data_IF_256807868007
#
_entry.id   IF_256807868007
#
_cell.length_a   1.000
_cell.length_b   1.000
_cell.length_c   1.000
_cell.angle_alpha   90.00
_cell.angle_beta   90.00
_cell.angle_gamma   90.00
#
_symmetry.space_group_name_H-M   'P 1'
#
loop_
_entity.id
_entity.type
_entity.pdbx_description
1 polymer ?
#
# COMPACT_ATOMS: atom_id res chain seq x y z
N UNK A 1 -9.17 8.13 0.63
CA UNK A 1 -9.39 6.82 1.27
C UNK A 1 -10.66 6.98 1.64
N UNK A 2 -11.48 6.77 1.23
CA UNK A 2 -12.66 6.75 1.68
C UNK A 2 -13.71 5.69 3.22
N UNK A 3 -13.56 5.73 3.96
CA UNK A 3 -13.50 5.19 5.18
C UNK A 3 -15.09 4.06 5.24
N UNK A 4 -15.99 5.29 4.55
CA UNK A 4 -17.08 5.03 4.20
C UNK A 4 -17.41 3.60 3.42
N UNK A 5 -16.59 3.22 2.77
CA UNK A 5 -16.36 2.16 1.73
C UNK A 5 -15.95 1.11 2.22
N UNK A 6 -15.02 1.17 2.71
CA UNK A 6 -13.85 0.13 3.20
C UNK A 6 -13.28 0.40 4.83
N UNK A 7 -13.57 -0.05 5.53
CA UNK A 7 -13.07 0.46 7.18
C UNK A 7 -11.80 -0.97 7.01
N UNK A 8 -10.70 0.04 7.60
CA UNK A 8 -9.69 -0.72 8.00
C UNK A 8 -8.67 -0.72 7.12
N UNK A 9 -8.56 -0.30 5.86
CA UNK A 9 -7.66 -0.18 4.95
C UNK A 9 -7.36 1.42 5.13
N UNK A 10 -6.02 0.80 5.47
CA UNK A 10 -4.87 2.16 5.96
C UNK A 10 -4.37 2.57 4.63
N UNK A 11 -3.59 3.99 4.72
CA UNK A 11 -2.79 4.47 3.34
C UNK A 11 -1.58 3.38 3.32
N UNK A 12 -0.91 2.58 4.06
CA UNK A 12 -0.24 1.48 4.26
C UNK A 12 -1.05 0.04 3.09
N UNK A 13 -1.58 0.26 3.45
CA UNK A 13 -2.69 -1.34 2.73
C UNK A 13 -2.95 -0.86 1.42
N UNK A 14 -3.71 0.06 1.27
CA UNK A 14 -3.83 1.19 0.09
C UNK A 14 -2.76 1.40 -0.88
N UNK A 15 -1.35 1.62 -0.36
CA UNK A 15 -0.54 2.06 -1.25
C UNK A 15 0.18 0.89 -1.87
N UNK A 16 0.54 -0.33 -0.54
CA UNK A 16 1.09 -1.28 -1.02
C UNK A 16 0.57 -2.16 -2.31
N UNK A 17 -1.24 -1.96 -1.98
CA UNK A 17 -2.35 -2.83 -3.10
C UNK A 17 -2.23 -2.28 -4.07
N UNK A 18 -2.03 -1.01 -4.52
CA UNK A 18 -1.82 -0.65 -5.86
C UNK A 18 -0.61 -0.87 -6.25
N UNK A 19 0.28 -1.06 -5.92
CA UNK A 19 1.85 -1.11 -6.59
C UNK A 19 1.85 -2.49 -6.82
N UNK A 20 1.45 -3.54 -6.30
CA UNK A 20 1.05 -5.17 -6.56
C UNK A 20 -0.06 -5.38 -7.95
N UNK A 21 -1.14 -4.14 -8.14
CA UNK A 21 -1.98 -4.11 -8.84
C UNK A 21 -1.23 -3.31 -10.03
N UNK A 22 -0.14 -2.42 -9.73
CA UNK A 22 0.57 -2.11 -11.34
C UNK A 22 -0.76 -0.79 -11.49
N UNK A 23 -1.66 0.28 -10.22
CA UNK A 23 -2.17 1.14 -10.71
C UNK A 23 -1.54 2.48 -10.03
N UNK A 24 -1.65 3.26 -11.21
CA UNK A 24 -1.30 4.74 -10.52
C UNK A 24 -2.23 4.92 -9.68
N UNK A 25 -1.95 5.73 -8.59
CA UNK A 25 -2.68 6.38 -7.53
C UNK A 25 -3.60 7.77 -7.77
N UNK A 26 -2.64 8.37 -8.60
CA UNK A 26 -3.87 9.43 -8.94
C UNK A 26 -4.62 9.47 -10.28
N UNK A 27 -5.20 7.94 -10.80
CA UNK A 27 -6.22 7.84 -11.41
C UNK A 27 -7.16 7.43 -11.08
N UNK A 28 -8.16 8.51 -11.69
CA UNK A 28 -9.38 8.08 -10.94
C UNK A 28 -10.09 6.84 -11.23
N UNK A 29 -11.00 6.40 -10.13
CA UNK A 29 -11.58 5.05 -10.19
C UNK A 29 -12.78 4.77 -11.13
N UNK A 30 -13.12 5.63 -11.70
CA UNK A 30 -14.16 5.19 -12.96
C UNK A 30 -13.49 4.97 -14.17
N UNK A 31 -12.07 5.20 -13.97
CA UNK A 31 -11.16 4.55 -15.62
C UNK A 31 -10.83 3.24 -15.07
N UNK A 32 -10.81 2.60 -14.47
CA UNK A 32 -10.65 1.16 -13.71
C UNK A 32 -11.72 0.20 -14.61
N UNK A 33 -11.37 -0.37 -15.17
CA UNK A 33 -12.10 -1.86 -16.40
C UNK A 33 -12.70 -2.93 -14.57
N UNK A 34 -13.37 -3.25 -15.03
CA UNK A 34 -13.63 -4.67 -13.89
C UNK A 34 -12.65 -5.55 -13.79
N UNK A 35 -12.03 -5.82 -14.65
CA UNK A 35 -10.71 -7.10 -14.47
C UNK A 35 -9.57 -6.49 -13.53
N UNK A 36 -9.49 -5.07 -13.63
CA UNK A 36 -8.58 -4.42 -12.81
C UNK A 36 -9.02 -4.00 -11.53
N UNK A 37 -10.36 -3.64 -11.34
CA UNK A 37 -11.17 -4.27 -9.87
C UNK A 37 -10.49 -5.37 -9.19
N UNK A 38 -11.26 -6.23 -10.07
CA UNK A 38 -10.89 -7.81 -9.26
C UNK A 38 -9.58 -8.42 -8.99
N UNK A 39 -8.63 -8.05 -9.81
CA UNK A 39 -7.18 -7.82 -9.30
C UNK A 39 -7.17 -6.76 -8.75
N UNK A 40 -7.58 -5.50 -8.09
CA UNK A 40 -7.18 -4.57 -7.34
C UNK A 40 -7.67 -5.43 -5.96
N UNK A 41 -8.61 -5.93 -5.99
CA UNK A 41 -9.57 -6.75 -4.30
C UNK A 41 -8.40 -7.76 -4.47
N UNK A 42 -8.14 -8.74 -4.78
CA UNK A 42 -7.32 -9.83 -4.84
C UNK A 42 -6.14 -9.83 -4.21
N UNK A 43 -5.31 -8.50 -4.21
CA UNK A 43 -3.83 -7.71 -4.43
C UNK A 43 -4.60 -7.24 -2.54
N UNK A 44 -5.18 -6.50 -2.21
CA UNK A 44 -5.96 -6.01 -1.15
C UNK A 44 -6.14 -7.42 -0.09
N UNK A 45 -6.82 -7.88 -0.27
CA UNK A 45 -6.90 -9.32 0.33
C UNK A 45 -5.31 -9.80 0.47
N UNK A 46 -4.55 -10.33 -0.32
CA UNK A 46 -2.91 -10.60 -0.11
C UNK A 46 -2.48 -9.56 0.92
N UNK A 47 -2.67 -8.44 0.81
CA UNK A 47 -1.72 -7.32 1.56
C UNK A 47 -2.49 -7.53 2.90
N UNK A 48 -3.58 -7.09 3.65
CA UNK A 48 -4.32 -7.36 4.57
C UNK A 48 -3.54 -8.97 5.20
N UNK A 49 -3.79 -10.00 4.13
CA UNK A 49 -2.98 -11.32 5.07
C UNK A 49 -1.54 -11.34 5.54
N UNK A 50 -0.72 -10.65 4.23
CA UNK A 50 0.79 -10.51 4.88
C UNK A 50 0.96 -9.68 6.06
N UNK A 51 -0.13 -8.80 6.35
CA UNK A 51 -0.11 -7.70 7.61
C UNK A 51 -0.41 -8.84 8.80
N UNK A 52 -1.69 -9.40 8.46
CA UNK A 52 -1.77 -10.45 9.48
C UNK A 52 -0.74 -11.38 9.75
N UNK A 53 -0.24 -12.25 9.02
CA UNK A 53 0.75 -13.06 9.02
C UNK A 53 2.12 -12.31 9.80
N UNK A 54 2.56 -10.95 9.45
CA UNK A 54 3.36 -10.12 9.83
C UNK A 54 3.20 -9.89 11.33
N UNK A 55 1.75 -9.91 11.95
CA UNK A 55 1.71 -9.14 13.17
C UNK A 55 1.43 -7.92 13.28
N UNK A 56 1.55 -7.31 11.59
CA UNK A 56 1.24 -5.80 11.58
C UNK A 56 2.02 -5.01 11.69
N UNK A 57 1.88 -3.72 11.52
CA UNK A 57 3.20 -2.79 11.39
C UNK A 57 2.79 -2.40 13.38
N UNK A 58 4.22 -2.24 13.25
CA UNK A 58 4.59 -1.85 14.95
C UNK A 58 5.59 -0.81 14.89
N UNK A 59 4.94 0.62 15.00
CA UNK A 59 5.65 1.77 15.75
C UNK A 59 6.75 1.59 16.65
N UNK A 60 7.63 2.21 16.64
CA UNK A 60 8.42 2.25 18.07
C UNK A 60 7.87 2.52 19.17
N UNK A 61 6.86 3.26 19.37
CA UNK A 61 6.14 3.22 20.96
C UNK A 61 5.06 2.59 21.32
N UNK A 62 4.35 1.29 19.89
CA UNK A 62 3.73 0.82 20.15
C UNK A 62 3.84 -0.91 20.73
N UNK A 63 3.78 -1.46 21.49
CA UNK A 63 3.52 -3.15 21.95
C UNK A 63 2.72 -3.29 21.82
N UNK A 64 2.39 -4.71 21.13
CA UNK A 64 1.62 -5.16 21.88
C UNK A 64 1.19 -5.49 23.24
N UNK A 65 0.26 -5.93 23.91
CA UNK A 65 -0.25 -6.27 25.18
C UNK A 65 0.84 -7.55 26.16
N UNK A 66 1.39 -8.25 24.42
CA UNK A 66 2.20 -9.56 25.32
C UNK A 66 3.53 -8.88 24.77
N UNK A 67 4.24 -7.54 24.60
CA UNK A 67 5.32 -7.06 24.37
C UNK A 67 6.25 -7.75 23.11
N UNK A 68 5.12 -8.24 22.16
CA UNK A 68 5.38 -8.31 20.26
C UNK A 68 5.32 -7.58 19.72
N UNK A 69 6.00 -7.26 18.60
CA UNK A 69 5.76 -6.44 17.48
C UNK A 69 5.74 -6.84 15.97
N UNK A 70 5.06 -6.17 15.76
CA UNK A 70 4.30 -7.03 13.69
C UNK A 70 5.47 -5.88 13.31
N UNK A 71 5.91 -7.08 12.35
CA UNK A 71 6.71 -6.92 11.15
C UNK A 71 7.38 -6.27 10.29
N UNK A 72 5.50 -6.22 9.69
CA UNK A 72 4.82 -5.89 8.27
C UNK A 72 6.04 -4.86 7.64
N UNK A 73 6.23 -3.88 8.31
CA UNK A 73 7.41 -2.54 7.74
C UNK A 73 8.20 -3.13 7.30
N UNK A 74 8.77 -4.25 7.58
CA UNK A 74 10.18 -4.76 7.34
C UNK A 74 9.76 -5.82 5.18
N UNK A 75 8.65 -5.31 5.12
CA UNK A 75 7.88 -5.95 4.19
C UNK A 75 7.32 -5.03 2.94
N UNK A 76 7.48 -3.60 3.27
CA UNK A 76 7.05 -2.82 2.88
C UNK A 76 7.83 -2.47 1.21
N UNK A 77 6.60 -2.31 0.18
CA UNK A 77 7.55 -2.20 -1.55
C UNK A 77 7.29 -0.88 -1.59
N UNK A 78 6.19 0.33 -1.32
CA UNK A 78 6.85 1.39 -1.25
C UNK A 78 6.24 2.25 -0.18
N UNK A 79 5.71 1.67 0.61
CA UNK A 79 5.37 2.70 1.94
C UNK A 79 6.04 3.16 2.68
N UNK A 80 6.44 4.30 3.09
CA UNK A 80 7.62 4.77 3.49
C UNK A 80 8.73 4.99 2.86
N UNK A 81 8.79 4.45 1.71
CA UNK A 81 10.45 4.55 0.85
C UNK A 81 10.57 5.45 -0.24
N UNK A 82 9.92 6.63 0.05
CA UNK A 82 10.16 8.12 -0.92
C UNK A 82 11.45 8.09 -1.00
N UNK A 83 12.28 8.03 -2.08
CA UNK A 83 13.41 8.32 -2.55
C UNK A 83 14.14 7.09 -2.72
N UNK A 84 13.72 5.92 -2.30
CA UNK A 84 14.24 4.37 -2.23
C UNK A 84 14.23 3.96 -3.70
N UNK A 85 15.14 3.18 -3.57
CA UNK A 85 14.99 2.11 -5.46
C UNK A 85 13.72 1.24 -5.07
N UNK A 86 12.51 0.97 -6.25
CA UNK A 86 11.51 0.63 -6.76
C UNK A 86 12.30 -1.29 -6.30
N UNK A 87 11.95 -2.08 -5.35
CA UNK A 87 12.32 -3.12 -5.69
C UNK A 87 12.05 -4.42 -7.06
N UNK A 88 11.37 -3.64 -7.70
CA UNK A 88 11.42 -4.19 -8.93
C UNK A 88 11.64 -3.96 -10.08
N UNK A 89 12.09 -2.48 -10.44
CA UNK A 89 12.81 -2.04 -11.31
C UNK A 89 13.32 -0.64 -11.17
N UNK A 90 14.00 -0.44 -10.29
CA UNK A 90 15.00 0.41 -9.80
C UNK A 90 14.68 1.97 -9.90
N UNK A 91 13.69 2.24 -10.39
CA UNK A 91 13.30 3.76 -10.09
C UNK A 91 13.16 4.48 -8.53
N UNK A 92 13.34 5.87 -8.58
CA UNK A 92 13.04 5.94 -6.93
C UNK A 92 11.30 6.11 -7.20
N UNK A 93 10.93 5.87 -5.64
CA UNK A 93 9.54 5.69 -5.21
C UNK A 93 9.66 7.01 -4.88
N UNK A 94 7.68 7.53 -5.48
CA UNK A 94 7.61 8.89 -5.19
C UNK A 94 6.41 8.79 -4.20
N UNK A 95 6.55 10.19 -3.23
CA UNK A 95 5.27 10.61 -2.74
C UNK A 95 4.64 11.03 -3.23
N UNK A 96 2.91 11.53 -3.21
CA UNK A 96 2.25 12.58 -3.56
C UNK A 96 1.16 12.48 -2.52
N UNK A 97 0.19 14.05 -2.34
CA UNK A 97 -0.54 13.94 -1.35
C UNK A 97 -1.94 13.89 -2.10
N UNK A 98 -2.68 13.14 -1.72
CA UNK A 98 -3.90 12.78 -2.27
C UNK A 98 -4.80 12.90 -0.93
N UNK A 99 -5.74 13.45 -1.31
CA UNK A 99 -7.06 13.50 0.12
C UNK A 99 -6.53 13.92 1.16
N UNK A 100 -5.13 14.94 1.29
CA UNK A 100 -5.11 15.45 2.43
C UNK A 100 -3.86 14.13 3.14
N UNK A 101 -4.02 12.77 2.42
CA UNK A 101 -3.22 11.96 2.77
C UNK A 101 -1.78 11.51 1.57
N UNK A 102 -0.50 11.42 2.60
CA UNK A 102 0.40 10.72 2.14
C UNK A 102 0.48 9.43 0.85
N UNK A 103 0.34 9.68 0.03
CA UNK A 103 0.44 8.13 -1.04
C UNK A 103 1.97 7.53 -1.45
N UNK A 104 2.21 6.65 -1.73
CA UNK A 104 3.71 6.15 -1.69
C UNK A 104 3.37 5.16 -3.18
N UNK A 105 3.86 5.20 -4.17
CA UNK A 105 4.25 4.77 -5.24
C UNK A 105 5.10 4.76 -6.40
N UNK A 106 5.37 3.96 -7.28
CA UNK A 106 6.63 3.70 -8.16
C UNK A 106 6.15 4.07 -9.61
N UNK A 107 6.67 5.42 -10.59
CA UNK A 107 6.28 6.14 -11.48
C UNK A 107 6.48 4.85 -12.61
N UNK A 108 7.57 3.89 -12.26
CA UNK A 108 7.80 3.29 -13.64
C UNK A 108 7.00 1.88 -13.76
N UNK A 109 6.19 1.34 -12.47
CA UNK A 109 5.68 0.25 -12.29
C UNK A 109 3.72 0.55 -12.31
N UNK A 110 3.48 1.90 -12.08
CA UNK A 110 2.21 1.90 -12.14
C UNK A 110 2.07 3.58 -12.84
N UNK A 111 2.39 3.05 -14.54
CA UNK A 111 2.22 4.25 -14.97
C UNK A 111 0.40 4.56 -15.67
N UNK A 112 -0.20 3.44 -15.48
CA UNK A 112 -1.81 3.69 -15.44
C UNK A 112 -2.83 2.90 -14.86
#
# INVERSE_FOLDING_TARGET
>A
LDQEKIAGIGNIYASESLFLSKINPAISADKLTLNRIRGLRGNIVKVLKLGLKYGGTSEEYYLRPDMTTGNYQKHFLVYGRTGDKCKKCGSLIKRISLGGRGTFFCPKCQKS
#
